data_IF_990559513296
#
_entry.id   IF_990559513296
#
_cell.length_a   1.000
_cell.length_b   1.000
_cell.length_c   1.000
_cell.angle_alpha   90.00
_cell.angle_beta   90.00
_cell.angle_gamma   90.00
#
_symmetry.space_group_name_H-M   'P 1'
#
loop_
_entity.id
_entity.type
_entity.pdbx_description
1 polymer ?
#
# COMPACT_ATOMS: atom_id res chain seq x y z
N UNK A 1 -3.85 -14.01 5.16
CA UNK A 1 -4.19 -15.64 4.93
C UNK A 1 -2.37 -16.28 4.91
N UNK A 2 -1.44 -15.42 5.12
CA UNK A 2 -0.24 -15.63 4.98
C UNK A 2 0.81 -15.52 6.07
N UNK A 3 0.14 -14.62 6.86
CA UNK A 3 1.52 -14.80 8.21
C UNK A 3 0.76 -15.91 9.06
N UNK A 4 2.23 -16.33 9.37
CA UNK A 4 2.45 -17.18 10.35
C UNK A 4 3.32 -16.88 11.35
N UNK A 5 2.86 -16.69 12.56
CA UNK A 5 3.10 -16.46 13.36
C UNK A 5 3.88 -17.58 14.84
N UNK A 6 4.73 -17.20 15.09
CA UNK A 6 5.34 -17.97 16.68
C UNK A 6 5.18 -17.34 17.83
N UNK A 7 3.55 -17.82 18.09
CA UNK A 7 2.94 -17.44 19.77
C UNK A 7 3.72 -17.94 20.97
N UNK A 8 4.01 -19.51 20.72
CA UNK A 8 5.07 -19.74 22.09
C UNK A 8 6.83 -19.43 21.72
N UNK A 9 7.42 -18.90 22.54
CA UNK A 9 8.54 -18.65 22.29
C UNK A 9 9.48 -19.42 23.09
N UNK A 10 8.90 -20.06 24.41
CA UNK A 10 9.21 -20.96 25.49
C UNK A 10 9.87 -20.31 26.58
N UNK A 11 9.52 -19.01 26.67
CA UNK A 11 9.71 -18.23 27.79
C UNK A 11 8.34 -17.42 28.77
N UNK A 12 8.52 -17.85 29.58
CA UNK A 12 7.74 -17.54 30.83
C UNK A 12 7.74 -18.95 31.77
N UNK A 13 6.49 -18.91 32.87
CA UNK A 13 5.64 -19.83 33.91
C UNK A 13 5.48 -20.99 33.62
N UNK A 14 5.37 -21.16 32.32
CA UNK A 14 4.87 -22.52 31.99
C UNK A 14 6.01 -22.63 30.70
N UNK A 15 6.72 -22.57 30.40
CA UNK A 15 8.06 -22.83 29.06
C UNK A 15 8.04 -24.32 29.20
N UNK A 16 7.59 -25.04 29.76
CA UNK A 16 7.50 -26.94 29.39
C UNK A 16 6.24 -27.54 28.33
N UNK A 17 5.28 -26.24 28.64
CA UNK A 17 4.35 -26.52 27.93
C UNK A 17 4.00 -26.04 26.46
N UNK A 18 5.23 -25.28 26.36
CA UNK A 18 5.27 -24.01 25.32
C UNK A 18 6.47 -24.73 24.44
N UNK A 19 7.07 -25.80 25.02
CA UNK A 19 8.21 -26.35 24.22
C UNK A 19 7.51 -27.59 23.50
N UNK A 20 6.60 -28.05 23.67
CA UNK A 20 5.71 -28.40 22.57
C UNK A 20 5.26 -27.90 21.18
N UNK A 21 4.93 -26.77 20.86
CA UNK A 21 4.83 -26.02 19.75
C UNK A 21 6.07 -25.68 18.96
N UNK A 22 5.75 -25.92 17.68
CA UNK A 22 6.45 -26.33 16.73
C UNK A 22 7.59 -25.04 16.09
N UNK A 23 8.65 -24.93 15.87
CA UNK A 23 9.71 -23.90 15.76
C UNK A 23 9.47 -22.98 14.31
N UNK A 24 8.13 -23.28 13.79
CA UNK A 24 7.98 -22.47 12.45
C UNK A 24 7.01 -21.92 12.53
N UNK A 25 6.03 -21.84 13.85
CA UNK A 25 4.78 -21.07 14.04
C UNK A 25 3.65 -21.72 13.60
N UNK A 26 2.39 -20.84 13.84
CA UNK A 26 1.17 -21.63 13.65
C UNK A 26 0.12 -20.52 12.54
N UNK A 27 -0.67 -20.44 12.26
CA UNK A 27 -1.86 -19.97 11.54
C UNK A 27 -3.02 -19.34 12.70
N UNK A 28 -3.34 -18.33 12.74
CA UNK A 28 -4.16 -17.42 13.35
C UNK A 28 -5.61 -18.02 13.49
N UNK A 29 -5.94 -19.24 12.60
CA UNK A 29 -7.23 -19.64 12.14
C UNK A 29 -7.46 -21.17 12.69
N UNK A 30 -6.26 -21.84 12.44
CA UNK A 30 -5.92 -23.34 13.23
C UNK A 30 -4.72 -23.42 13.94
N UNK A 31 -4.87 -23.62 14.83
CA UNK A 31 -3.44 -23.21 15.83
C UNK A 31 -3.06 -24.84 16.41
N UNK A 32 -3.74 -25.69 15.66
CA UNK A 32 -3.18 -27.17 15.99
C UNK A 32 -2.29 -27.66 14.38
N UNK A 33 -2.15 -26.87 13.51
CA UNK A 33 -1.99 -27.32 12.83
C UNK A 33 -0.38 -26.67 12.18
N UNK A 34 0.47 -27.16 11.65
CA UNK A 34 1.78 -26.50 11.54
C UNK A 34 1.46 -25.59 9.93
N UNK A 35 2.41 -24.52 10.05
CA UNK A 35 2.50 -23.88 8.90
C UNK A 35 2.96 -24.54 7.52
N UNK A 36 2.18 -24.13 6.41
CA UNK A 36 2.79 -24.86 5.58
C UNK A 36 3.11 -26.47 5.55
N UNK A 37 1.89 -26.77 5.65
CA UNK A 37 1.67 -28.49 5.89
C UNK A 37 0.43 -29.08 5.67
N UNK A 38 -0.18 -30.40 5.33
CA UNK A 38 -1.06 -30.85 5.26
C UNK A 38 -2.07 -29.72 4.40
N UNK A 39 -3.26 -29.89 5.31
CA UNK A 39 -4.33 -28.53 4.09
C UNK A 39 -3.83 -27.18 4.61
N UNK A 40 -3.37 -26.86 5.08
CA UNK A 40 -2.63 -25.36 5.52
C UNK A 40 -2.05 -25.20 3.67
N UNK A 41 -0.97 -26.19 3.35
CA UNK A 41 -0.21 -26.50 2.34
C UNK A 41 -1.03 -26.07 0.52
N UNK A 42 -2.13 -27.31 0.89
CA UNK A 42 -2.28 -27.86 0.14
C UNK A 42 -3.88 -27.34 -0.70
N UNK A 43 -5.17 -26.31 0.55
CA UNK A 43 -5.72 -25.75 0.40
C UNK A 43 -5.60 -24.46 0.50
N UNK A 44 -5.39 -23.85 2.09
CA UNK A 44 -5.64 -22.50 2.29
C UNK A 44 -4.20 -21.39 1.09
N UNK A 45 -3.08 -22.08 1.34
CA UNK A 45 -2.20 -21.33 0.36
C UNK A 45 -2.25 -20.75 -0.75
N UNK A 46 -2.74 -22.03 -1.94
CA UNK A 46 -3.10 -21.60 -3.20
C UNK A 46 -4.38 -20.76 -3.30
N UNK A 47 -5.42 -20.73 -1.94
CA UNK A 47 -6.89 -20.30 -2.09
C UNK A 47 -6.45 -19.04 -1.71
N UNK A 48 -5.25 -18.63 -0.72
CA UNK A 48 -4.69 -17.21 -0.55
C UNK A 48 -3.92 -16.29 -1.96
N UNK A 49 -3.59 -17.31 -2.42
CA UNK A 49 -2.57 -16.97 -4.05
C UNK A 49 -3.57 -16.75 -5.19
N UNK A 50 -4.69 -17.39 -5.16
CA UNK A 50 -5.99 -16.71 -6.34
C UNK A 50 -6.59 -15.23 -5.61
N UNK A 51 -6.38 -15.25 -4.19
CA UNK A 51 -7.26 -14.39 -3.95
C UNK A 51 -6.13 -12.84 -3.74
N UNK A 52 -5.08 -12.89 -3.61
CA UNK A 52 -4.06 -12.09 -3.83
C UNK A 52 -3.95 -11.35 -5.63
N UNK A 53 -4.27 -12.81 -6.27
CA UNK A 53 -4.12 -12.70 -7.67
C UNK A 53 -5.15 -12.24 -7.90
N UNK A 54 -6.42 -12.31 -7.59
CA UNK A 54 -7.84 -11.71 -7.72
C UNK A 54 -8.46 -10.04 -7.56
N UNK A 55 -8.15 -9.64 -6.34
CA UNK A 55 -7.75 -8.36 -5.80
C UNK A 55 -6.73 -7.77 -5.23
N UNK A 56 -5.44 -8.36 -5.72
CA UNK A 56 -4.53 -7.45 -5.66
C UNK A 56 -3.82 -6.78 -6.58
N UNK A 57 -3.64 -7.69 -7.46
CA UNK A 57 -2.69 -7.80 -8.89
C UNK A 57 -3.92 -8.07 -9.81
N UNK A 58 -4.88 -8.35 -10.11
CA UNK A 58 -5.81 -7.75 -11.13
C UNK A 58 -6.31 -6.21 -11.20
N UNK A 59 -7.02 -5.95 -10.20
CA UNK A 59 -6.88 -4.36 -10.49
C UNK A 59 -5.96 -3.64 -11.06
N UNK A 60 -5.00 -3.01 -10.63
CA UNK A 60 -3.70 -3.13 -11.40
C UNK A 60 -3.58 -2.89 -12.35
N UNK A 61 -3.22 -4.55 -12.71
CA UNK A 61 -3.35 -5.15 -13.82
C UNK A 61 -4.40 -5.12 -14.94
N UNK A 62 -5.05 -4.61 -14.81
CA UNK A 62 -6.34 -4.25 -15.80
C UNK A 62 -6.50 -3.08 -16.22
N UNK A 63 -6.52 -1.95 -14.80
CA UNK A 63 -5.93 -0.78 -15.15
C UNK A 63 -5.09 -0.28 -16.04
N UNK A 64 -4.12 -0.70 -15.98
CA UNK A 64 -2.45 -0.90 -17.15
C UNK A 64 -3.27 -1.47 -18.71
N UNK A 65 -3.88 -2.28 -18.24
CA UNK A 65 -3.65 -3.20 -19.71
C UNK A 65 -4.84 -2.24 -20.02
N UNK A 66 -6.46 -1.62 -19.92
CA UNK A 66 -7.40 -0.83 -20.50
C UNK A 66 -6.93 0.44 -21.24
N UNK A 67 -5.34 1.19 -20.44
CA UNK A 67 -5.00 2.47 -20.30
C UNK A 67 -3.79 2.18 -21.80
N UNK A 68 -3.51 0.96 -21.85
CA UNK A 68 -2.39 0.54 -22.08
C UNK A 68 -2.93 0.30 -24.20
N UNK A 69 -3.95 -0.19 -23.86
CA UNK A 69 -5.31 -0.51 -24.94
C UNK A 69 -5.54 0.22 -25.38
N UNK A 70 -6.42 1.75 -25.02
CA UNK A 70 -6.01 2.90 -25.24
C UNK A 70 -5.26 3.70 -26.21
N UNK A 71 -4.09 3.55 -25.35
CA UNK A 71 -3.10 4.52 -26.00
C UNK A 71 -2.87 3.76 -27.69
N UNK A 72 -2.59 2.36 -27.27
CA UNK A 72 -2.51 1.12 -28.82
C UNK A 72 -3.57 1.83 -29.94
N UNK A 73 -4.82 2.23 -29.56
CA UNK A 73 -6.29 2.22 -30.57
C UNK A 73 -5.73 3.67 -31.21
N UNK A 74 -5.58 4.81 -29.83
CA UNK A 74 -5.10 5.90 -30.76
C UNK A 74 -3.80 6.13 -31.36
N UNK A 75 -2.85 5.74 -31.27
CA UNK A 75 -1.66 5.26 -32.32
C UNK A 75 -2.12 4.59 -33.45
N UNK A 76 -3.11 3.73 -33.46
CA UNK A 76 -3.50 2.91 -34.85
C UNK A 76 -4.18 4.27 -35.45
N UNK A 77 -5.12 4.44 -35.20
CA UNK A 77 -5.90 5.80 -35.68
C UNK A 77 -5.22 6.46 -36.04
N UNK A 78 -4.18 7.16 -35.38
CA UNK A 78 -3.57 8.35 -36.09
C UNK A 78 -2.65 7.95 -37.35
N UNK A 79 -1.82 6.44 -36.89
CA UNK A 79 -1.14 6.30 -38.03
C UNK A 79 -2.14 6.21 -39.61
N UNK A 80 -3.34 5.42 -39.37
CA UNK A 80 -3.83 5.04 -41.01
C UNK A 80 -4.64 6.46 -40.97
N UNK A 81 -4.87 7.61 -40.29
CA UNK A 81 -5.75 9.07 -40.64
C UNK A 81 -4.07 9.84 -41.32
N UNK A 82 -3.27 9.57 -40.75
CA UNK A 82 -2.06 10.14 -41.58
C UNK A 82 -1.64 9.68 -43.12
N UNK A 83 -1.65 8.42 -43.46
CA UNK A 83 -1.82 7.88 -44.43
C UNK A 83 -3.67 8.12 -45.41
N UNK A 84 -4.25 8.38 -44.82
CA UNK A 84 -5.30 9.16 -45.47
C UNK A 84 -5.50 10.57 -46.07
N UNK A 85 -4.57 11.47 -45.16
CA UNK A 85 -4.79 13.06 -45.41
C UNK A 85 -5.91 13.21 -44.34
N UNK A 86 -6.10 12.76 -43.38
CA UNK A 86 -7.20 13.13 -42.57
C UNK A 86 -7.15 14.09 -41.64
N UNK A 87 -8.45 15.12 -41.49
CA UNK A 87 -8.17 15.99 -40.22
C UNK A 87 -7.91 15.19 -38.97
N UNK A 88 -7.64 15.61 -37.83
CA UNK A 88 -7.42 15.55 -37.00
C UNK A 88 -8.67 15.47 -35.85
N UNK A 89 -9.78 16.27 -36.41
CA UNK A 89 -11.00 16.65 -35.32
C UNK A 89 -12.10 15.45 -35.60
N UNK A 90 -11.94 14.29 -36.36
CA UNK A 90 -12.62 13.29 -36.62
C UNK A 90 -12.37 12.16 -35.44
N UNK A 91 -10.65 11.59 -35.33
CA UNK A 91 -9.96 11.58 -34.27
C UNK A 91 -10.61 11.37 -32.79
N UNK A 92 -10.82 12.80 -32.46
CA UNK A 92 -11.53 13.43 -31.13
C UNK A 92 -12.65 12.89 -30.67
N UNK A 93 -13.69 12.84 -31.97
CA UNK A 93 -14.41 12.54 -31.71
C UNK A 93 -15.26 10.53 -31.40
N UNK A 94 -14.05 10.19 -31.92
CA UNK A 94 -14.41 8.64 -32.04
C UNK A 94 -13.66 8.38 -30.52
N UNK A 95 -12.55 8.80 -30.10
CA UNK A 95 -12.28 8.85 -28.56
C UNK A 95 -12.39 9.65 -27.44
N UNK A 96 -13.58 10.80 -27.90
CA UNK A 96 -14.90 11.17 -27.21
C UNK A 96 -15.48 10.36 -26.38
N UNK A 97 -16.57 9.49 -27.09
CA UNK A 97 -17.27 8.65 -26.63
C UNK A 97 -16.24 7.46 -25.70
N UNK A 98 -15.41 7.23 -25.87
CA UNK A 98 -14.92 6.40 -24.84
C UNK A 98 -14.12 6.96 -23.81
N UNK A 99 -13.92 7.71 -23.98
CA UNK A 99 -13.51 9.28 -22.88
C UNK A 99 -14.63 9.79 -22.11
N UNK A 100 -16.30 9.74 -22.43
CA UNK A 100 -17.30 9.84 -21.75
C UNK A 100 -17.32 8.46 -20.36
N UNK A 101 -17.24 6.81 -20.78
CA UNK A 101 -17.28 6.02 -19.91
C UNK A 101 -16.00 5.68 -18.83
N UNK A 102 -14.53 6.15 -19.53
CA UNK A 102 -13.55 6.21 -18.57
C UNK A 102 -12.65 7.59 -18.20
N UNK A 103 -13.48 8.55 -18.75
CA UNK A 103 -12.73 10.17 -18.26
C UNK A 103 -12.89 10.13 -17.17
N UNK A 104 -13.57 9.24 -15.71
CA UNK A 104 -13.08 9.61 -14.51
C UNK A 104 -11.31 9.68 -13.82
N UNK A 105 -11.34 8.20 -14.89
CA UNK A 105 -10.04 7.83 -14.51
C UNK A 105 -9.14 8.36 -15.01
N UNK A 106 -8.82 9.06 -16.00
CA UNK A 106 -7.98 9.81 -17.10
C UNK A 106 -7.93 11.22 -16.31
N UNK A 107 -9.32 11.71 -16.54
CA UNK A 107 -9.38 13.04 -16.17
C UNK A 107 -8.28 13.87 -15.07
N UNK A 108 -8.04 13.16 -13.80
CA UNK A 108 -7.16 13.80 -13.12
C UNK A 108 -5.37 14.07 -13.79
N UNK A 109 -5.13 13.33 -14.59
CA UNK A 109 -3.40 13.21 -14.97
C UNK A 109 -3.65 13.81 -15.97
N UNK A 110 -2.10 14.08 -16.12
CA UNK A 110 -1.72 14.97 -17.70
C UNK A 110 -1.13 13.19 -18.32
N UNK A 111 -1.66 13.58 -20.12
CA UNK A 111 -1.63 13.06 -21.03
C UNK A 111 -0.33 11.98 -21.27
N UNK A 112 0.91 12.38 -20.54
CA UNK A 112 2.41 11.84 -20.76
C UNK A 112 2.19 10.76 -19.56
N UNK A 113 1.30 11.50 -18.53
CA UNK A 113 1.57 10.04 -17.36
C UNK A 113 0.16 9.09 -17.02
N UNK A 114 -0.86 8.99 -18.43
CA UNK A 114 -2.20 8.81 -17.99
C UNK A 114 -1.80 6.85 -17.83
N UNK A 115 -1.30 6.40 -17.65
CA UNK A 115 -0.59 4.71 -16.65
C UNK A 115 -0.93 5.54 -15.05
N UNK A 116 -0.22 6.00 -14.37
CA UNK A 116 0.13 6.63 -12.93
C UNK A 116 -1.13 6.01 -12.23
N UNK A 117 -2.02 6.04 -13.01
CA UNK A 117 -3.39 5.05 -11.80
C UNK A 117 -2.82 4.24 -11.70
N UNK A 118 -2.61 3.64 -12.34
CA UNK A 118 -1.94 1.65 -11.69
C UNK A 118 -0.50 2.33 -10.94
N UNK A 119 -0.39 2.88 -10.84
CA UNK A 119 1.33 3.28 -10.31
C UNK A 119 0.81 3.53 -8.69
N UNK A 120 -0.93 4.40 -8.74
CA UNK A 120 -1.20 4.87 -7.41
C UNK A 120 -1.96 3.46 -6.91
N UNK A 121 -2.13 2.57 -7.24
CA UNK A 121 -2.84 1.07 -7.02
C UNK A 121 -1.65 0.16 -6.30
N UNK A 122 -0.48 0.22 -7.14
CA UNK A 122 0.74 -0.84 -6.63
C UNK A 122 1.26 0.41 -5.27
N UNK A 123 1.27 1.76 -5.14
CA UNK A 123 1.59 2.37 -3.67
C UNK A 123 0.55 1.77 -2.82
N UNK A 124 -0.60 2.11 -2.90
CA UNK A 124 -1.60 1.45 -1.91
C UNK A 124 -1.20 0.13 -1.27
N UNK A 125 -1.54 -0.89 -2.32
CA UNK A 125 -0.81 -2.23 -2.21
C UNK A 125 0.09 -2.41 -1.19
N UNK A 126 1.59 -1.72 -1.70
CA UNK A 126 2.57 -1.58 -0.76
C UNK A 126 2.26 -1.26 0.71
N UNK A 127 1.66 -0.41 0.69
CA UNK A 127 1.19 -0.34 2.18
C UNK A 127 0.47 -1.29 3.16
N UNK A 128 -0.75 -1.84 2.03
CA UNK A 128 -1.11 -3.25 2.53
C UNK A 128 -0.03 -4.47 2.83
N UNK A 129 1.02 -4.72 2.00
CA UNK A 129 1.95 -5.70 2.13
C UNK A 129 2.48 -5.09 3.51
N UNK A 130 2.49 -4.22 4.11
CA UNK A 130 3.64 -3.80 5.40
C UNK A 130 2.78 -3.73 6.36
N UNK A 131 1.35 -3.79 6.43
CA UNK A 131 0.17 -4.17 7.33
C UNK A 131 0.05 -5.57 7.43
N UNK A 132 0.05 -6.26 6.23
CA UNK A 132 -0.38 -7.91 6.46
C UNK A 132 0.89 -8.71 6.89
N UNK A 133 1.90 -8.35 6.08
CA UNK A 133 3.23 -8.68 6.35
C UNK A 133 4.14 -8.49 7.93
N UNK A 134 3.72 -7.29 8.02
CA UNK A 134 4.47 -6.42 8.95
C UNK A 134 3.83 -6.97 10.37
N UNK A 135 3.02 -7.92 10.50
CA UNK A 135 2.24 -8.48 11.67
C UNK A 135 3.32 -9.33 12.51
N UNK A 136 4.30 -9.98 11.73
CA UNK A 136 5.10 -11.14 11.83
C UNK A 136 6.32 -10.27 12.59
N UNK A 137 6.40 -9.06 12.69
CA UNK A 137 7.39 -8.18 12.82
C UNK A 137 7.05 -7.16 14.58
N UNK A 138 8.35 -6.72 14.95
CA UNK A 138 7.93 -6.38 16.45
C UNK A 138 7.45 -4.87 16.02
N UNK A 139 6.56 -4.30 17.04
CA UNK A 139 5.89 -2.92 16.60
C UNK A 139 6.79 -1.81 16.00
N UNK A 140 7.81 -1.80 16.38
CA UNK A 140 8.78 -0.59 16.09
C UNK A 140 9.03 -0.97 14.60
N UNK A 141 9.52 -2.13 14.48
CA UNK A 141 9.74 -2.57 12.98
C UNK A 141 9.45 -2.18 11.66
N UNK A 142 7.91 -2.49 12.13
CA UNK A 142 6.84 -2.53 11.52
C UNK A 142 6.17 -0.97 11.15
N UNK A 143 6.33 -0.25 11.95
CA UNK A 143 5.89 1.08 12.08
C UNK A 143 7.15 1.75 10.86
N UNK A 144 8.14 1.52 11.40
CA UNK A 144 9.43 2.03 10.30
C UNK A 144 9.56 1.82 8.87
N UNK A 145 9.22 0.48 8.70
CA UNK A 145 9.09 -0.37 7.61
C UNK A 145 7.66 0.85 6.84
N UNK A 146 6.72 1.15 7.42
CA UNK A 146 5.45 1.79 7.12
C UNK A 146 6.19 3.20 6.78
N UNK A 147 7.04 3.48 7.48
CA UNK A 147 7.37 5.25 7.52
C UNK A 147 8.26 5.39 6.46
N UNK A 148 9.20 4.06 5.95
CA UNK A 148 10.01 4.42 5.16
C UNK A 148 9.17 3.66 3.71
N UNK A 149 8.40 3.28 3.50
CA UNK A 149 7.26 2.98 2.45
C UNK A 149 6.51 4.02 2.21
N UNK A 150 6.00 4.74 3.18
CA UNK A 150 5.10 6.41 2.95
C UNK A 150 6.03 7.35 2.60
N UNK A 151 7.34 7.48 2.89
CA UNK A 151 8.22 8.45 2.45
C UNK A 151 8.84 8.04 0.98
N UNK A 152 8.82 6.98 0.91
CA UNK A 152 8.93 5.88 -0.49
C UNK A 152 8.09 6.89 -1.41
N UNK A 153 6.99 6.35 -1.13
CA UNK A 153 5.51 6.87 -2.19
C UNK A 153 5.35 8.37 -2.25
N UNK A 154 5.86 9.23 -1.12
CA UNK A 154 5.77 10.84 -1.66
C UNK A 154 7.01 11.28 -2.24
N UNK A 155 8.06 10.30 -2.43
CA UNK A 155 9.65 10.89 -3.51
C UNK A 155 9.07 10.38 -4.25
N UNK A 156 8.13 9.32 -4.81
CA UNK A 156 7.91 9.25 -6.26
C UNK A 156 7.25 10.30 -6.47
N UNK A 157 5.56 10.57 -5.85
CA UNK A 157 4.69 11.06 -6.62
C UNK A 157 5.04 12.68 -6.78
N UNK A 158 5.84 12.87 -5.86
CA UNK A 158 6.11 14.52 -6.07
C UNK A 158 7.41 14.78 -7.21
N UNK A 159 8.21 13.59 -7.26
CA UNK A 159 9.52 13.93 -8.48
C UNK A 159 8.89 13.78 -9.49
N UNK A 160 7.65 12.71 -9.76
CA UNK A 160 6.75 12.67 -10.86
C UNK A 160 6.00 13.87 -11.26
N UNK A 161 5.60 14.28 -10.59
CA UNK A 161 4.07 15.23 -10.43
C UNK A 161 3.34 15.01 -11.44
N UNK A 162 2.31 14.01 -11.51
CA UNK A 162 1.35 12.92 -12.24
C UNK A 162 0.46 14.47 -12.60
N UNK A 163 0.07 14.60 -11.14
CA UNK A 163 -1.14 15.33 -11.54
C UNK A 163 -1.05 16.78 -12.41
N UNK A 164 -2.13 17.28 -12.85
CA UNK A 164 -2.60 17.98 -13.76
C UNK A 164 -2.99 18.90 -13.09
N UNK A 165 -3.44 18.75 -11.78
CA UNK A 165 -3.77 20.67 -10.80
C UNK A 165 -2.76 20.61 -9.60
N UNK A 166 -2.28 21.69 -9.31
CA UNK A 166 -0.74 21.63 -8.26
C UNK A 166 -1.76 21.47 -6.89
N UNK A 167 -2.64 22.10 -6.38
CA UNK A 167 -3.74 21.84 -5.44
C UNK A 167 -3.76 20.19 -4.93
N UNK A 168 -3.61 19.41 -5.74
CA UNK A 168 -4.16 18.02 -5.62
C UNK A 168 -2.65 17.37 -5.55
N UNK A 169 -1.82 17.66 -5.93
CA UNK A 169 -0.83 17.38 -5.18
C UNK A 169 -0.14 18.14 -3.69
N UNK A 170 -0.54 19.34 -3.60
CA UNK A 170 -0.14 19.82 -2.13
C UNK A 170 -0.78 19.02 -1.28
N UNK A 171 -2.38 18.98 -1.81
CA UNK A 171 -3.08 17.64 -0.75
C UNK A 171 -2.24 16.75 -0.68
N UNK A 172 -2.08 15.70 -1.47
CA UNK A 172 -1.83 14.50 -1.27
C UNK A 172 -0.35 14.34 -0.83
N UNK A 173 0.51 15.60 -0.91
CA UNK A 173 2.03 15.93 0.01
C UNK A 173 1.51 15.66 1.51
N UNK A 174 0.94 16.68 1.63
CA UNK A 174 0.57 17.33 3.16
C UNK A 174 0.11 15.88 3.78
N UNK A 175 -0.82 15.04 3.37
CA UNK A 175 -1.82 14.38 3.92
C UNK A 175 -0.17 13.21 4.66
N UNK A 176 0.55 13.03 3.07
CA UNK A 176 1.49 12.10 3.39
C UNK A 176 2.40 12.37 4.65
N UNK A 177 2.53 13.87 4.60
CA UNK A 177 3.41 14.14 5.33
C UNK A 177 2.93 14.09 6.91
N UNK A 178 1.71 14.45 7.20
CA UNK A 178 0.88 14.74 8.09
C UNK A 178 0.97 12.88 9.34
N UNK A 179 0.95 12.10 7.89
CA UNK A 179 0.27 10.44 8.45
C UNK A 179 1.93 10.07 8.82
N UNK A 180 3.16 10.61 8.15
CA UNK A 180 4.38 10.13 8.47
C UNK A 180 5.01 10.48 9.63
N UNK A 181 4.45 11.90 10.38
CA UNK A 181 4.64 12.95 10.91
C UNK A 181 4.45 12.12 12.66
N UNK A 182 2.86 11.90 12.39
CA UNK A 182 1.75 10.99 13.18
C UNK A 182 2.56 9.54 13.70
N UNK A 183 3.29 8.68 12.64
CA UNK A 183 4.20 7.51 12.78
C UNK A 183 5.41 7.77 13.89
N UNK A 184 6.06 8.84 13.11
CA UNK A 184 6.85 9.33 14.08
C UNK A 184 7.33 9.31 15.49
N UNK A 185 6.07 10.15 15.38
CA UNK A 185 5.30 10.83 17.18
C UNK A 185 5.07 9.63 17.59
N UNK A 186 4.09 8.79 16.97
CA UNK A 186 3.77 7.60 17.68
C UNK A 186 4.72 6.38 18.36
N UNK A 187 6.60 6.69 17.74
CA UNK A 187 6.96 5.79 17.28
C UNK A 187 7.83 5.78 19.21
N UNK A 188 7.52 7.38 19.62
CA UNK A 188 7.94 7.62 21.10
C UNK A 188 7.52 6.96 22.05
N UNK A 189 5.93 6.08 21.50
CA UNK A 189 5.12 5.66 22.83
C UNK A 189 5.55 4.14 23.08
N UNK A 190 6.02 3.33 21.74
CA UNK A 190 6.93 2.30 21.64
C UNK A 190 7.86 2.00 22.25
N UNK A 191 7.60 0.69 23.31
CA UNK A 191 8.91 0.78 24.07
C UNK A 191 9.38 -0.54 22.94
N UNK A 192 11.04 -0.24 23.10
CA UNK A 192 12.11 -0.75 22.70
C UNK A 192 12.57 -1.75 22.65
N UNK A 193 11.38 -2.94 23.16
CA UNK A 193 12.05 -4.51 23.59
C UNK A 193 13.24 -5.00 24.27
N UNK A 194 13.72 -3.75 25.00
CA UNK A 194 14.92 -4.22 25.60
C UNK A 194 15.13 -3.40 27.35
N UNK A 195 14.17 -3.51 27.87
CA UNK A 195 14.05 -3.41 29.53
C UNK A 195 14.58 -1.77 29.76
N UNK A 196 14.97 -0.91 27.98
CA UNK A 196 14.56 0.73 28.25
C UNK A 196 13.45 1.19 28.54
N UNK A 197 13.13 1.95 29.65
CA UNK A 197 11.65 2.92 29.83
C UNK A 197 11.80 3.47 28.68
N UNK A 198 10.41 3.93 28.43
CA UNK A 198 10.20 4.89 27.03
C UNK A 198 11.39 5.64 26.65
N UNK A 199 11.65 6.26 25.83
CA UNK A 199 12.43 7.00 25.49
C UNK A 199 12.02 8.77 26.03
N UNK A 200 10.78 8.89 26.10
CA UNK A 200 10.34 9.87 26.79
C UNK A 200 9.88 8.95 28.32
N UNK A 201 10.83 9.49 29.59
CA UNK A 201 10.63 9.39 30.76
C UNK A 201 9.90 10.21 31.92
N UNK A 202 9.61 11.30 31.06
CA UNK A 202 8.96 12.87 31.23
C UNK A 202 7.49 12.40 30.77
N UNK A 203 6.49 12.39 31.96
CA UNK A 203 5.06 12.60 31.55
C UNK A 203 4.70 13.84 30.60
N UNK A 204 5.43 14.87 31.33
CA UNK A 204 4.97 16.23 30.47
C UNK A 204 5.20 16.17 28.60
N UNK A 205 6.36 15.52 28.43
CA UNK A 205 6.20 15.05 27.04
C UNK A 205 5.76 14.20 26.58
N UNK A 206 5.08 12.83 27.24
CA UNK A 206 4.26 12.18 26.53
C UNK A 206 3.01 12.91 26.29
N UNK A 207 2.78 13.61 27.23
CA UNK A 207 1.45 14.71 26.82
C UNK A 207 1.58 15.53 26.04
N UNK A 208 2.07 16.23 25.72
CA UNK A 208 2.49 16.85 24.86
C UNK A 208 2.67 16.44 23.38
N UNK A 209 3.23 15.24 23.27
CA UNK A 209 3.64 14.31 21.68
C UNK A 209 1.74 14.19 22.20
N UNK A 210 1.21 13.37 22.84
CA UNK A 210 -0.47 13.20 22.54
C UNK A 210 -1.07 14.13 22.07
N UNK A 211 -0.94 16.18 22.65
CA UNK A 211 -1.39 16.86 22.07
C UNK A 211 -1.10 17.35 20.28
N UNK A 212 -0.03 17.22 20.18
CA UNK A 212 0.46 17.21 19.04
C UNK A 212 -0.23 16.67 17.94
N UNK A 213 -0.40 15.08 18.51
CA UNK A 213 -0.89 14.00 17.53
C UNK A 213 -2.31 14.64 17.39
N UNK A 214 -2.95 14.63 18.33
CA UNK A 214 -4.59 15.25 18.10
C UNK A 214 -4.60 16.22 17.32
N UNK A 215 -3.82 17.51 17.24
CA UNK A 215 -4.09 18.56 16.55
C UNK A 215 -4.05 18.57 15.08
N UNK A 216 -2.22 17.97 14.74
CA UNK A 216 -2.02 17.57 13.79
C UNK A 216 -3.57 16.56 13.08
N UNK A 217 -3.95 15.47 13.51
CA UNK A 217 -4.97 14.88 12.63
C UNK A 217 -6.45 15.48 12.38
N UNK A 218 -6.64 16.49 13.43
CA UNK A 218 -7.92 17.39 13.21
C UNK A 218 -8.18 18.47 12.37
N UNK A 219 -6.73 18.53 11.73
CA UNK A 219 -7.17 19.74 10.62
C UNK A 219 -6.57 18.99 9.37
N UNK A 220 -7.08 17.74 9.23
CA UNK A 220 -6.71 16.92 7.99
C UNK A 220 -7.71 15.90 7.59
#
# INVERSE_FOLDING_TARGET
MFACLRLDSGEGPDAAYQLASWPRGYFLRNMNQACYQGEHLSFYVPLGAVCVALFCILPPAAVYATIAAYNAKRKRLARERSKQGGSQTAIDKELDYDKLVLGFLFSRYRDEYNSFEAVMQVEALALVIVDVFGRAMPPYQQALLLLAVMLGIAAVNMGISPLRTRLLGLMEFASLIVLSLTITLGLFFTDTGGGAESVVDSQAATDAIGVIIMVLNSEF
#
